data_IF_885302066879
#
_entry.id   IF_885302066879
#
_cell.length_a   1.000
_cell.length_b   1.000
_cell.length_c   1.000
_cell.angle_alpha   90.00
_cell.angle_beta   90.00
_cell.angle_gamma   90.00
#
_symmetry.space_group_name_H-M   'P 1'
#
loop_
_entity.id
_entity.type
_entity.pdbx_description
1 polymer ?
#
# COMPACT_ATOMS: atom_id res chain seq x y z
N UNK A 1 11.79 4.61 -7.22
CA UNK A 1 10.28 3.81 -7.75
C UNK A 1 10.30 2.78 -6.39
N UNK A 2 9.61 2.97 -5.43
CA UNK A 2 9.27 2.43 -4.61
C UNK A 2 9.33 0.66 -4.11
N UNK A 3 9.51 -0.13 -3.25
CA UNK A 3 10.06 -1.49 -3.49
C UNK A 3 8.97 -2.11 -2.41
N UNK A 4 8.65 -3.34 -2.21
CA UNK A 4 8.56 -4.28 -1.25
C UNK A 4 8.18 -5.55 -1.57
N UNK A 5 8.08 -6.14 -0.57
CA UNK A 5 8.92 -8.01 -0.60
C UNK A 5 7.19 -8.32 0.53
N UNK A 6 6.64 -9.82 0.26
CA UNK A 6 5.72 -10.21 1.20
C UNK A 6 5.65 -11.34 0.80
N UNK A 7 4.89 -12.14 1.90
CA UNK A 7 4.64 -13.81 1.79
C UNK A 7 3.35 -13.74 2.08
N UNK A 8 2.17 -14.47 1.04
CA UNK A 8 0.97 -14.96 1.81
C UNK A 8 1.05 -16.78 1.99
N UNK A 9 0.70 -17.04 2.96
CA UNK A 9 0.27 -18.59 2.98
C UNK A 9 -1.11 -18.53 3.75
N UNK A 10 -1.62 -20.31 2.93
CA UNK A 10 -3.10 -20.43 3.83
C UNK A 10 -2.77 -21.15 5.05
N UNK A 11 -1.89 -21.16 5.95
CA UNK A 11 -1.38 -21.33 7.03
C UNK A 11 -0.67 -20.43 7.99
N UNK A 12 -0.37 -19.87 9.33
CA UNK A 12 0.25 -18.78 10.03
C UNK A 12 2.17 -18.95 9.60
N UNK A 13 2.67 -17.72 9.14
CA UNK A 13 3.35 -17.42 8.59
C UNK A 13 4.30 -17.62 9.81
N UNK A 14 5.85 -18.44 9.68
CA UNK A 14 6.80 -18.51 10.67
C UNK A 14 7.46 -17.53 11.06
N UNK A 15 8.23 -17.36 12.18
CA UNK A 15 8.85 -15.75 12.36
C UNK A 15 9.93 -15.92 12.00
N UNK A 16 11.04 -17.41 11.32
CA UNK A 16 11.95 -17.01 10.14
C UNK A 16 11.80 -16.09 9.12
N UNK A 17 10.18 -16.51 8.12
CA UNK A 17 9.88 -16.08 7.07
C UNK A 17 9.99 -14.73 7.16
N UNK A 18 9.09 -13.84 8.60
CA UNK A 18 9.35 -12.87 8.69
C UNK A 18 10.63 -11.63 8.68
N UNK A 19 11.76 -12.48 9.43
CA UNK A 19 13.17 -12.15 9.37
C UNK A 19 13.85 -12.48 7.78
N UNK A 20 13.22 -13.22 6.91
CA UNK A 20 13.97 -13.33 6.04
C UNK A 20 13.48 -12.11 4.81
N UNK A 21 11.86 -12.20 5.45
CA UNK A 21 11.04 -10.56 4.45
C UNK A 21 11.89 -8.67 4.77
N UNK A 22 12.42 -8.98 6.62
CA UNK A 22 13.06 -7.85 6.82
C UNK A 22 14.42 -8.05 6.21
N UNK A 23 15.06 -9.29 5.97
CA UNK A 23 16.22 -8.72 5.27
C UNK A 23 16.32 -8.35 3.73
N UNK A 24 15.39 -8.94 3.20
CA UNK A 24 14.94 -8.48 1.83
C UNK A 24 14.44 -7.33 1.48
N UNK A 25 13.55 -6.82 2.39
CA UNK A 25 13.32 -5.16 2.16
C UNK A 25 14.62 -4.46 2.65
N UNK A 26 15.80 -4.60 3.28
CA UNK A 26 16.88 -4.05 3.48
C UNK A 26 17.62 -3.78 1.95
N UNK A 27 17.68 -5.13 1.45
CA UNK A 27 18.40 -4.91 0.07
C UNK A 27 18.11 -4.07 -1.20
N UNK A 28 16.61 -3.73 -0.84
CA UNK A 28 15.98 -2.98 -1.93
C UNK A 28 15.50 -1.44 -1.07
N UNK A 29 16.11 -1.22 -0.67
CA UNK A 29 15.61 -0.42 0.30
C UNK A 29 16.32 1.24 -0.12
N UNK A 30 17.58 1.00 -0.85
CA UNK A 30 17.68 2.07 -1.89
C UNK A 30 16.60 2.24 -3.04
N UNK A 31 15.15 1.80 -3.35
CA UNK A 31 14.89 2.32 -4.22
C UNK A 31 13.72 3.09 -3.64
N UNK A 32 13.58 2.87 -2.58
CA UNK A 32 12.63 3.89 -1.37
C UNK A 32 13.21 3.98 -0.37
N UNK A 33 14.34 5.39 -0.10
CA UNK A 33 14.53 5.73 1.06
C UNK A 33 13.84 6.65 2.11
N UNK A 34 12.51 7.29 1.68
CA UNK A 34 12.18 7.96 2.58
C UNK A 34 11.56 7.30 3.32
N UNK A 35 10.86 6.41 3.27
CA UNK A 35 9.78 5.56 5.34
C UNK A 35 10.13 4.23 4.16
N UNK A 36 9.92 3.27 5.44
CA UNK A 36 9.89 1.82 5.41
C UNK A 36 8.91 1.23 6.10
N UNK A 37 8.01 1.03 5.68
CA UNK A 37 6.34 0.53 6.22
C UNK A 37 6.36 -1.12 6.35
N UNK A 38 5.52 -1.73 7.30
CA UNK A 38 5.61 -2.88 7.60
C UNK A 38 3.86 -3.48 7.86
N UNK A 39 3.14 -4.10 7.41
CA UNK A 39 2.20 -5.39 7.94
C UNK A 39 2.31 -6.43 7.90
N UNK A 40 1.74 -6.93 9.43
CA UNK A 40 1.64 -8.30 9.89
C UNK A 40 0.29 -8.51 10.29
N UNK A 41 -0.02 -10.38 9.52
CA UNK A 41 -0.91 -10.80 10.37
C UNK A 41 -0.56 -12.30 10.20
N UNK A 42 -1.51 -13.16 10.79
CA UNK A 42 -1.10 -14.50 10.78
C UNK A 42 -0.65 -15.51 9.65
N UNK A 43 -1.33 -14.71 8.41
CA UNK A 43 -1.18 -15.50 6.88
C UNK A 43 -0.73 -14.20 6.19
N UNK A 44 -0.25 -13.57 6.03
CA UNK A 44 0.10 -12.51 5.26
C UNK A 44 1.06 -11.21 5.93
N UNK A 45 2.25 -11.13 5.34
CA UNK A 45 3.21 -10.19 5.96
C UNK A 45 3.83 -9.02 4.94
N UNK A 46 3.74 -7.81 4.91
CA UNK A 46 4.58 -7.33 3.72
C UNK A 46 5.31 -6.04 4.44
N UNK A 47 6.30 -6.14 3.74
CA UNK A 47 7.44 -4.36 3.58
C UNK A 47 7.32 -3.98 2.71
N UNK A 48 7.51 -2.53 2.98
CA UNK A 48 7.43 -1.64 2.16
C UNK A 48 8.37 -0.35 2.02
N UNK A 49 9.36 -0.53 1.08
CA UNK A 49 10.37 0.84 1.19
C UNK A 49 9.36 1.73 0.38
N UNK A 50 9.73 3.26 0.66
CA UNK A 50 8.56 4.40 -0.37
C UNK A 50 9.52 5.38 -0.69
N UNK A 51 9.49 5.67 -1.94
CA UNK A 51 10.14 7.36 -2.96
C UNK A 51 8.63 7.93 -2.68
N UNK A 52 8.90 9.41 -1.79
CA UNK A 52 7.41 10.06 -1.53
C UNK A 52 7.50 10.93 -2.64
N UNK A 53 6.41 10.85 -3.86
CA UNK A 53 6.65 11.65 -4.95
C UNK A 53 5.06 12.36 -4.55
N UNK A 54 4.19 11.77 -4.93
CA UNK A 54 2.84 12.33 -4.63
C UNK A 54 2.34 12.29 -3.30
N UNK A 55 1.82 13.07 -2.02
CA UNK A 55 1.39 13.55 -1.22
C UNK A 55 2.63 12.91 0.23
N UNK A 56 4.12 13.86 0.17
CA UNK A 56 4.97 13.44 0.92
C UNK A 56 4.84 13.38 2.34
N UNK A 57 3.25 13.29 2.54
CA UNK A 57 2.99 13.26 4.14
C UNK A 57 3.05 11.46 4.58
N UNK A 58 3.40 11.77 6.17
CA UNK A 58 3.28 10.14 6.34
C UNK A 58 2.06 9.15 6.33
N UNK A 59 0.68 10.19 6.11
CA UNK A 59 -0.29 9.74 6.13
C UNK A 59 -0.89 9.00 4.86
N UNK A 60 0.04 8.82 3.48
CA UNK A 60 0.40 8.10 2.32
C UNK A 60 1.43 7.01 2.64
N UNK A 61 2.04 6.82 3.25
CA UNK A 61 2.95 5.75 3.71
C UNK A 61 2.37 4.18 3.70
N UNK A 62 3.15 3.14 2.77
CA UNK A 62 2.44 2.18 2.74
C UNK A 62 3.44 0.97 3.52
N UNK A 63 2.46 -0.10 3.73
CA UNK A 63 1.14 -0.57 3.41
C UNK A 63 0.08 0.54 4.28
N UNK A 64 -0.68 0.74 2.93
CA UNK A 64 -1.90 1.33 3.19
C UNK A 64 -3.03 0.68 3.74
N UNK A 65 -3.33 1.27 4.40
CA UNK A 65 -4.46 0.69 5.32
C UNK A 65 -5.93 0.63 5.18
N UNK A 66 -6.88 0.75 4.69
CA UNK A 66 -7.95 1.61 4.35
C UNK A 66 -9.19 1.75 5.92
N UNK A 67 -10.04 2.73 5.70
CA UNK A 67 -10.17 3.43 6.96
C UNK A 67 -11.35 2.33 7.80
N UNK A 68 -11.63 1.36 6.76
CA UNK A 68 -12.70 -0.32 7.13
C UNK A 68 -11.72 -1.29 8.22
N UNK A 69 -10.48 -0.97 7.95
CA UNK A 69 -9.50 -2.30 7.97
C UNK A 69 -9.52 -3.29 7.56
N UNK A 70 -10.32 -3.07 6.76
CA UNK A 70 -10.29 -4.46 5.54
C UNK A 70 -9.69 -4.48 4.55
N UNK A 71 -8.94 -3.98 4.12
CA UNK A 71 -8.10 -3.79 2.78
C UNK A 71 -6.10 -3.26 3.34
N UNK A 72 -5.73 -3.95 2.95
CA UNK A 72 -4.09 -3.51 2.74
C UNK A 72 -3.48 -3.65 1.69
N UNK A 73 -3.29 -2.32 1.48
CA UNK A 73 -2.66 -2.01 0.21
C UNK A 73 -0.89 -2.18 0.01
N UNK A 74 -0.22 -2.46 -1.32
CA UNK A 74 1.08 -1.85 -1.49
C UNK A 74 0.96 -1.98 -2.55
N UNK A 75 1.58 -0.63 -3.40
CA UNK A 75 1.31 -0.38 -4.81
C UNK A 75 2.46 0.31 -4.74
N UNK A 76 3.24 -0.31 -6.30
CA UNK A 76 4.28 0.11 -6.53
C UNK A 76 4.16 1.15 -8.03
N UNK A 77 3.18 2.10 -8.21
CA UNK A 77 3.14 2.57 -9.66
C UNK A 77 2.76 3.46 -9.00
N UNK A 78 2.11 4.63 -10.46
CA UNK A 78 1.32 5.57 -10.78
C UNK A 78 0.09 5.22 -11.24
N UNK A 79 -0.96 6.23 -10.94
CA UNK A 79 -2.51 6.11 -11.70
C UNK A 79 -2.00 7.54 -12.35
N UNK A 80 -1.90 7.54 -13.73
CA UNK A 80 -2.00 9.11 -14.16
C UNK A 80 -2.99 9.96 -13.98
N UNK A 81 -4.16 9.24 -14.31
CA UNK A 81 -5.48 9.89 -14.19
C UNK A 81 -6.02 10.15 -13.04
N UNK A 82 -5.69 9.74 -12.05
CA UNK A 82 -6.05 9.80 -10.36
C UNK A 82 -7.03 10.93 -9.76
N UNK A 83 -6.65 12.00 -10.05
CA UNK A 83 -7.18 13.17 -9.57
C UNK A 83 -9.12 13.08 -10.64
N UNK A 84 -9.01 12.47 -11.73
CA UNK A 84 -10.53 11.93 -12.52
C UNK A 84 -10.98 11.13 -11.99
N UNK A 85 -10.72 10.22 -11.69
CA UNK A 85 -11.09 8.85 -10.52
C UNK A 85 -11.12 9.24 -8.88
N UNK A 86 -10.57 10.53 -9.20
CA UNK A 86 -11.05 10.60 -7.40
C UNK A 86 -12.17 11.60 -7.28
N UNK A 87 -12.34 12.65 -8.64
CA UNK A 87 -13.66 13.08 -8.31
C UNK A 87 -14.94 12.47 -9.05
N UNK A 88 -14.80 11.77 -9.37
CA UNK A 88 -15.98 10.23 -9.64
C UNK A 88 -15.41 9.58 -8.29
N UNK A 89 -15.14 9.22 -7.53
CA UNK A 89 -15.64 8.65 -6.55
C UNK A 89 -15.95 9.75 -5.33
N UNK A 90 -15.52 10.96 -4.97
CA UNK A 90 -16.27 12.02 -4.50
C UNK A 90 -17.40 12.04 -4.85
N UNK A 91 -18.27 11.89 -6.28
CA UNK A 91 -19.79 11.94 -5.97
C UNK A 91 -20.35 10.61 -6.06
N UNK A 92 -19.81 9.45 -5.40
CA UNK A 92 -20.29 8.35 -4.76
C UNK A 92 -20.05 8.51 -3.09
N UNK A 93 -19.22 10.01 -2.38
CA UNK A 93 -19.36 10.58 -0.98
C UNK A 93 -18.63 9.22 -0.47
N UNK A 94 -17.13 9.26 -1.48
CA UNK A 94 -16.24 8.78 -1.06
C UNK A 94 -15.60 9.82 -0.28
N UNK A 95 -14.78 9.88 1.25
CA UNK A 95 -14.14 10.85 1.59
C UNK A 95 -13.19 10.35 1.80
N UNK A 96 -11.82 11.16 1.19
CA UNK A 96 -10.56 11.02 1.03
C UNK A 96 -9.87 11.47 1.92
N UNK A 97 -8.50 10.83 2.96
CA UNK A 97 -7.47 11.60 3.74
C UNK A 97 -6.26 11.88 3.42
N UNK A 98 -5.90 11.58 1.78
CA UNK A 98 -4.75 11.88 1.61
C UNK A 98 -4.70 12.49 0.09
N UNK A 99 -3.96 12.90 -0.41
CA UNK A 99 -3.57 13.46 -2.07
C UNK A 99 -3.27 12.65 -2.80
N UNK A 100 -2.97 11.19 -2.12
CA UNK A 100 -1.90 9.93 -2.99
C UNK A 100 -3.01 9.50 -3.93
N UNK A 101 -2.23 9.01 -5.07
CA UNK A 101 -3.05 8.06 -5.91
C UNK A 101 -3.39 6.54 -5.04
N UNK A 102 -2.43 6.05 -4.23
CA UNK A 102 -2.76 4.87 -3.57
C UNK A 102 -3.81 5.18 -2.97
N UNK A 103 -3.92 5.86 -2.43
CA UNK A 103 -5.51 5.57 -1.67
C UNK A 103 -6.66 5.88 -2.70
N UNK A 104 -7.02 6.45 -3.99
CA UNK A 104 -7.65 6.33 -5.02
C UNK A 104 -7.73 4.88 -5.56
N UNK A 105 -6.52 4.29 -5.73
CA UNK A 105 -6.57 2.59 -6.12
C UNK A 105 -7.35 1.80 -4.98
N UNK A 106 -7.12 2.15 -3.95
CA UNK A 106 -7.44 1.19 -2.65
C UNK A 106 -9.66 1.54 -2.60
N UNK A 107 -9.83 3.16 -2.56
CA UNK A 107 -11.00 3.03 -2.86
C UNK A 107 -12.15 3.17 -4.40
N UNK A 108 -11.12 3.04 -5.24
CA UNK A 108 -11.82 1.99 -6.65
C UNK A 108 -11.79 0.75 -6.48
N UNK A 109 -11.00 -0.01 -6.10
CA UNK A 109 -11.04 -1.73 -5.92
C UNK A 109 -12.13 -1.56 -4.90
N UNK A 110 -12.26 -0.58 -3.75
CA UNK A 110 -13.88 -1.00 -2.99
C UNK A 110 -14.99 -0.76 -3.38
N UNK A 111 -15.04 0.22 -4.34
CA UNK A 111 -16.43 0.54 -5.12
C UNK A 111 -16.75 -0.27 -5.95
N UNK A 112 -15.84 -0.85 -6.57
CA UNK A 112 -15.87 -1.73 -8.10
C UNK A 112 -15.33 -3.02 -8.23
N UNK A 113 -14.62 -3.40 -7.01
CA UNK A 113 -14.30 -4.52 -7.47
C UNK A 113 -12.61 -4.79 -8.56
N UNK A 114 -12.69 -5.70 -8.55
CA UNK A 114 -11.75 -6.16 -10.02
C UNK A 114 -12.02 -5.67 -11.07
N UNK A 115 -12.93 -4.78 -10.78
CA UNK A 115 -13.20 -4.29 -12.60
C UNK A 115 -12.48 -2.64 -12.62
N UNK A 116 -12.19 -2.17 -11.20
CA UNK A 116 -11.90 -1.16 -11.25
C UNK A 116 -10.52 -0.50 -12.63
#
# INVERSE_FOLDING_TARGET
MCGYVGAFSSKRISESCNKDLKSMINKIKHRGPDALGSFTSDNFITNFARLSIIDLKRRSDQPFIDSSKRFVLVFNGEIYNYLDLKRQLEKYKVKFKTSSDTEVVIESFKKWGTKC
#
